data_IF_306099194303
#
_entry.id   IF_306099194303
#
_cell.length_a   1.000
_cell.length_b   1.000
_cell.length_c   1.000
_cell.angle_alpha   90.00
_cell.angle_beta   90.00
_cell.angle_gamma   90.00
#
_symmetry.space_group_name_H-M   'P 1'
#
loop_
_entity.id
_entity.type
_entity.pdbx_description
1 polymer ?
#
# COMPACT_ATOMS: atom_id res chain seq x y z
N UNK A 1 0.50 9.94 2.97
CA UNK A 1 -0.32 8.63 2.60
C UNK A 1 -1.45 7.84 2.89
N UNK A 2 -2.58 8.36 3.63
CA UNK A 2 -3.17 8.39 4.85
C UNK A 2 -3.59 7.03 5.30
N UNK A 3 -4.09 6.16 4.35
CA UNK A 3 -4.64 4.62 3.96
C UNK A 3 -3.59 3.69 4.72
N UNK A 4 -2.34 3.99 4.94
CA UNK A 4 -1.43 2.87 5.08
C UNK A 4 -0.26 3.13 5.77
N UNK A 5 -0.71 3.71 7.05
CA UNK A 5 0.04 4.79 7.59
C UNK A 5 1.13 3.70 9.04
N UNK A 6 0.84 2.41 9.16
CA UNK A 6 1.02 1.86 10.06
C UNK A 6 1.35 0.63 9.21
N UNK A 7 1.65 0.22 8.21
CA UNK A 7 1.77 -0.88 7.31
C UNK A 7 3.11 -1.35 7.55
N UNK A 8 3.49 -2.71 8.29
CA UNK A 8 4.53 -3.20 8.62
C UNK A 8 5.23 -3.55 7.19
N UNK A 9 4.87 -4.01 6.14
CA UNK A 9 5.59 -4.22 4.87
C UNK A 9 5.83 -2.41 3.76
N UNK A 10 5.13 -1.81 4.22
CA UNK A 10 5.95 -0.34 4.08
C UNK A 10 6.90 0.07 4.52
N UNK A 11 7.11 -0.61 5.82
CA UNK A 11 8.27 0.01 6.95
C UNK A 11 9.38 -0.53 6.37
N UNK A 12 9.16 -2.27 6.27
CA UNK A 12 9.99 -3.14 5.80
C UNK A 12 10.48 -2.79 4.64
N UNK A 13 9.96 -2.31 3.29
CA UNK A 13 10.39 -1.93 2.21
C UNK A 13 11.13 -0.78 2.07
N UNK A 14 10.65 0.59 3.35
CA UNK A 14 10.95 1.45 3.14
C UNK A 14 12.64 1.34 3.52
N UNK A 15 12.62 0.29 4.42
CA UNK A 15 14.21 0.07 4.90
C UNK A 15 15.10 -0.69 3.80
N UNK A 16 14.35 -1.76 3.34
CA UNK A 16 15.42 -2.03 1.97
C UNK A 16 15.53 -1.53 0.82
N UNK A 17 14.30 -0.57 0.38
CA UNK A 17 14.69 0.05 -0.89
C UNK A 17 14.32 1.03 -0.81
N UNK A 18 13.07 2.04 -1.36
CA UNK A 18 13.26 3.25 -1.34
C UNK A 18 11.52 3.68 -1.05
N UNK A 19 11.03 4.75 -0.82
CA UNK A 19 10.03 5.74 -0.24
C UNK A 19 8.88 5.14 -1.66
N UNK A 20 9.04 5.19 -3.32
CA UNK A 20 8.47 4.74 -4.14
C UNK A 20 8.62 3.68 -4.05
N UNK A 21 9.03 2.65 -4.08
CA UNK A 21 8.94 1.24 -3.87
C UNK A 21 7.51 0.65 -3.07
N UNK A 22 8.34 1.33 -1.74
CA UNK A 22 7.54 0.79 -0.44
C UNK A 22 5.99 1.41 -0.66
N UNK A 23 5.90 2.77 -1.58
CA UNK A 23 4.46 3.20 -1.85
C UNK A 23 4.16 2.14 -3.06
N UNK A 24 4.60 2.00 -4.01
CA UNK A 24 3.71 1.04 -5.54
C UNK A 24 3.39 -0.01 -4.68
N UNK A 25 4.37 -0.81 -3.96
CA UNK A 25 3.73 -1.82 -3.66
C UNK A 25 2.22 -1.97 -2.56
N UNK A 26 2.50 -0.84 -1.30
CA UNK A 26 1.42 -0.49 -0.88
C UNK A 26 0.29 -0.61 -1.79
N UNK A 27 0.29 0.08 -2.78
CA UNK A 27 -0.78 0.48 -3.97
C UNK A 27 -1.51 -1.09 -4.02
N UNK A 28 -0.52 -2.10 -5.02
CA UNK A 28 -0.41 -2.96 -5.61
C UNK A 28 -0.46 -4.43 -5.22
N UNK A 29 0.29 -4.57 -3.80
CA UNK A 29 0.52 -5.81 -3.38
C UNK A 29 0.25 -5.55 -1.41
N UNK A 30 -0.25 -4.57 -0.63
CA UNK A 30 -1.06 -4.73 0.10
C UNK A 30 -1.81 -4.99 0.56
N UNK A 31 -2.73 -5.87 1.63
CA UNK A 31 -3.85 -6.06 1.83
C UNK A 31 -4.70 -4.94 1.79
N UNK A 32 -4.30 -3.46 2.77
CA UNK A 32 -5.04 -2.80 2.72
C UNK A 32 -5.31 -1.98 1.50
N UNK A 33 -4.01 -1.82 -0.08
CA UNK A 33 -3.97 -1.50 -1.08
C UNK A 33 -5.03 -1.93 -1.81
N UNK A 34 -5.12 -3.59 -1.78
CA UNK A 34 -6.14 -4.72 -2.41
C UNK A 34 -7.61 -3.90 -2.31
N UNK A 35 -7.54 -4.09 -0.52
CA UNK A 35 -9.61 -3.65 -0.26
C UNK A 35 -9.84 -2.24 -0.59
N UNK A 36 -8.85 -1.27 -0.80
CA UNK A 36 -9.41 0.12 -1.43
C UNK A 36 -9.10 -0.21 -2.69
N UNK A 37 -8.94 -0.36 -3.73
CA UNK A 37 -8.81 -1.26 -4.60
C UNK A 37 -10.14 -1.93 -4.91
N UNK A 38 -10.58 -2.78 -4.73
CA UNK A 38 -11.85 -3.51 -4.40
C UNK A 38 -12.93 -2.80 -4.23
N UNK A 39 -13.64 -1.81 -3.32
CA UNK A 39 -13.66 -0.65 -2.60
C UNK A 39 -14.26 -0.11 -4.05
N UNK A 40 -13.11 0.60 -4.37
CA UNK A 40 -13.34 1.48 -5.93
C UNK A 40 -13.72 1.02 -6.94
N UNK A 41 -13.70 -0.28 -7.14
CA UNK A 41 -13.73 -1.15 -8.14
C UNK A 41 -15.52 -1.33 -7.95
N UNK A 42 -16.17 -1.53 -6.73
CA UNK A 42 -17.23 -1.85 -6.13
C UNK A 42 -18.46 -0.44 -6.39
N UNK A 43 -17.52 0.60 -6.51
CA UNK A 43 -18.23 1.52 -6.32
C UNK A 43 -18.47 2.64 -7.92
N UNK A 44 -18.20 1.47 -8.83
CA UNK A 44 -17.83 2.04 -10.61
C UNK A 44 -19.22 1.60 -11.12
#
# INVERSE_FOLDING_TARGET
>A
MKYCDHCALKAYHLKLKNKHYAHHYCIKKCSIGIEIKQLGTALQ
#
